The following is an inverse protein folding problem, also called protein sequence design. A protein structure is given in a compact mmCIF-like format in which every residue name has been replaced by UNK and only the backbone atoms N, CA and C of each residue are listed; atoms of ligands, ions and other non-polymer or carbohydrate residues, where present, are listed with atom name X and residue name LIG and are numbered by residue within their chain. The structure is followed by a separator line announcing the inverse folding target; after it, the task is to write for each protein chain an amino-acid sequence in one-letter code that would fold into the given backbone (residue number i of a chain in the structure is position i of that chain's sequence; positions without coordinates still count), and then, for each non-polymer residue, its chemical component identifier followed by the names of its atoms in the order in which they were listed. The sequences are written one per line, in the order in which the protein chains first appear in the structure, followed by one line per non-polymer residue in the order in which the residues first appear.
data_IF_407846034948
#
_entry.id   IF_407846034948
#
_cell.length_a   1.000
_cell.length_b   1.000
_cell.length_c   1.000
_cell.angle_alpha   90.00
_cell.angle_beta   90.00
_cell.angle_gamma   90.00
#
_symmetry.space_group_name_H-M   'P 1'
#
loop_
_entity.id
_entity.type
_entity.pdbx_description
1 polymer ?
#
# COMPACT_ATOMS: atom_id res chain seq x y z
N UNK A 1 -9.31 -3.83 31.14
CA UNK A 1 -9.67 -5.17 29.76
C UNK A 1 -8.92 -4.49 28.69
N UNK A 2 -7.67 -4.57 27.99
CA UNK A 2 -7.09 -4.72 26.63
C UNK A 2 -7.79 -5.38 26.04
N UNK A 3 -8.97 -4.86 25.29
CA UNK A 3 -9.41 -6.26 24.05
C UNK A 3 -8.50 -6.73 23.12
N UNK A 4 -8.38 -7.65 22.90
CA UNK A 4 -7.29 -8.42 22.54
C UNK A 4 -7.90 -7.94 20.81
N UNK A 5 -9.31 -8.43 20.69
CA UNK A 5 -9.50 -7.70 19.52
C UNK A 5 -9.38 -6.61 18.83
N UNK A 6 -9.22 -5.42 19.97
CA UNK A 6 -8.58 -4.39 18.95
C UNK A 6 -7.08 -4.59 18.87
N UNK A 7 -6.12 -5.18 19.32
CA UNK A 7 -5.02 -5.55 18.88
C UNK A 7 -5.08 -5.90 17.56
N UNK A 8 -5.96 -6.85 17.37
CA UNK A 8 -5.63 -7.69 16.29
C UNK A 8 -6.39 -6.87 15.00
N UNK A 9 -7.05 -6.40 15.04
CA UNK A 9 -7.60 -5.31 14.26
C UNK A 9 -6.18 -4.20 13.87
N UNK A 10 -5.47 -3.94 14.70
CA UNK A 10 -4.04 -3.00 14.63
C UNK A 10 -2.67 -3.90 13.75
N UNK A 11 -2.93 -4.52 13.97
CA UNK A 11 -2.13 -5.55 13.95
C UNK A 11 -2.47 -6.64 11.98
N UNK A 12 -3.74 -6.51 11.76
CA UNK A 12 -4.25 -6.66 10.79
C UNK A 12 -3.94 -5.19 9.46
N UNK A 13 -4.49 -4.00 10.13
CA UNK A 13 -3.68 -3.01 9.10
C UNK A 13 -2.55 -2.69 9.46
N UNK A 14 -1.67 -3.21 9.97
CA UNK A 14 0.02 -2.92 9.94
C UNK A 14 0.22 -3.96 8.74
N UNK A 15 -0.04 -4.93 8.62
CA UNK A 15 -0.28 -6.29 7.22
C UNK A 15 -0.09 -5.80 6.15
N UNK A 16 -1.61 -5.16 6.49
CA UNK A 16 -2.11 -4.29 4.65
C UNK A 16 -1.31 -3.76 4.49
N UNK A 17 -1.12 -2.86 5.44
CA UNK A 17 -0.27 -1.71 5.07
C UNK A 17 1.54 -1.39 4.94
N UNK A 18 1.93 -3.01 5.06
CA UNK A 18 3.16 -3.60 5.10
C UNK A 18 3.34 -4.35 3.46
N UNK A 19 1.81 -4.68 3.33
CA UNK A 19 1.64 -5.62 2.16
C UNK A 19 1.70 -4.15 0.82
N UNK A 20 0.91 -2.88 1.15
CA UNK A 20 0.29 -2.28 0.43
C UNK A 20 2.02 -1.50 -0.18
N UNK A 21 2.76 -1.18 0.76
CA UNK A 21 4.12 -0.86 0.57
C UNK A 21 5.07 -1.20 -0.38
N UNK A 22 4.88 -3.13 0.19
CA UNK A 22 5.66 -3.87 -0.60
C UNK A 22 4.65 -4.28 -2.47
N UNK A 23 3.58 -3.41 -2.65
CA UNK A 23 3.33 -3.57 -3.99
C UNK A 23 3.65 -2.29 -4.83
N UNK A 24 4.12 -1.60 -4.23
CA UNK A 24 4.69 0.16 -4.73
C UNK A 24 6.32 -0.14 -5.15
N UNK A 25 7.22 -0.58 -4.72
CA UNK A 25 8.78 -0.22 -5.45
C UNK A 25 8.65 -1.50 -6.60
N UNK A 26 7.88 -1.79 -7.54
CA UNK A 26 8.09 -3.06 -8.63
C UNK A 26 7.30 -3.20 -9.30
N UNK A 27 6.14 -2.32 -9.63
CA UNK A 27 4.98 -2.23 -10.46
C UNK A 27 4.49 -3.71 -10.32
N UNK A 28 3.97 -4.38 -9.13
CA UNK A 28 3.43 -5.16 -8.95
C UNK A 28 2.78 -5.65 -9.76
N UNK A 29 2.30 -7.14 -10.35
CA UNK A 29 0.86 -7.94 -11.00
C UNK A 29 -0.56 -6.92 -10.32
N UNK A 30 -0.24 -6.90 -9.32
CA UNK A 30 -1.33 -6.34 -8.30
C UNK A 30 -1.91 -5.33 -8.55
N UNK A 31 -0.22 -4.42 -8.44
CA UNK A 31 -0.60 -2.88 -8.30
C UNK A 31 -1.18 -2.62 -9.50
N UNK A 32 -0.59 -3.04 -10.90
CA UNK A 32 -1.40 -2.62 -12.38
C UNK A 32 -2.20 -3.45 -12.34
N UNK A 33 -2.97 -4.28 -12.15
CA UNK A 33 -4.28 -4.92 -11.83
C UNK A 33 -5.08 -4.20 -11.38
N UNK A 34 -4.90 -3.79 -10.46
CA UNK A 34 -5.53 -2.69 -9.52
C UNK A 34 -5.60 -1.39 -10.24
N UNK A 35 -4.85 -0.93 -10.75
CA UNK A 35 -5.00 0.43 -11.53
C UNK A 35 -5.53 -0.12 -12.74
N UNK A 36 -5.63 -0.84 -13.27
CA UNK A 36 -6.76 -1.06 -14.33
C UNK A 36 -8.04 -1.19 -13.93
N UNK A 37 -8.35 -1.86 -12.70
CA UNK A 37 -9.77 -1.89 -12.60
C UNK A 37 -10.07 -0.78 -12.39
N UNK A 38 -9.54 0.15 -11.65
CA UNK A 38 -9.72 1.53 -11.12
C UNK A 38 -9.91 2.20 -12.22
N UNK A 39 -9.34 1.69 -13.76
CA UNK A 39 -9.80 2.95 -14.67
C UNK A 39 -8.84 4.48 -14.24
N UNK A 40 -7.73 3.61 -13.64
CA UNK A 40 -6.51 4.40 -13.33
C UNK A 40 -5.05 3.79 -14.00
N UNK A 41 -4.29 5.06 -14.79
CA UNK A 41 -2.48 4.28 -15.47
C UNK A 41 -2.09 4.24 -14.49
N UNK A 42 -1.40 3.47 -14.32
CA UNK A 42 -0.50 2.87 -13.52
C UNK A 42 0.51 3.71 -13.26
N UNK A 43 1.14 4.10 -14.25
CA UNK A 43 2.44 5.10 -14.46
C UNK A 43 2.43 6.72 -13.80
N UNK A 44 1.13 7.11 -14.12
CA UNK A 44 0.54 8.21 -13.27
C UNK A 44 0.30 8.13 -11.63
N UNK A 45 -0.14 6.98 -10.93
CA UNK A 45 -0.54 6.87 -10.12
C UNK A 45 0.86 6.93 -9.60
N UNK A 46 2.31 5.73 -9.86
CA UNK A 46 3.33 5.49 -9.17
C UNK A 46 4.28 6.99 -9.24
N UNK A 47 4.04 8.27 -10.13
CA UNK A 47 4.62 9.27 -10.31
C UNK A 47 4.02 9.85 -9.02
N UNK A 48 2.44 10.08 -8.97
CA UNK A 48 1.64 10.57 -7.77
C UNK A 48 2.69 10.46 -6.23
N UNK A 49 2.92 8.59 -6.27
CA UNK A 49 3.52 7.88 -5.01
C UNK A 49 4.70 8.37 -4.32
N UNK A 50 5.51 8.21 -5.49
CA UNK A 50 7.64 8.33 -5.47
C UNK A 50 7.73 9.71 -4.21
N UNK A 51 6.76 10.55 -4.03
CA UNK A 51 7.89 11.65 -3.26
C UNK A 51 6.82 11.19 -2.19
N UNK A 52 5.92 10.49 -2.08
CA UNK A 52 5.56 10.49 -0.54
C UNK A 52 6.92 9.15 0.23
N UNK A 53 7.00 8.28 -1.09
CA UNK A 53 7.89 7.11 -0.73
C UNK A 53 8.71 7.45 -0.43
N UNK A 54 9.33 8.35 -0.78
CA UNK A 54 10.49 8.93 -0.32
C UNK A 54 11.07 9.26 1.10
N UNK A 55 10.02 9.91 1.54
CA UNK A 55 9.57 10.82 2.72
C UNK A 55 9.48 9.46 3.71
N UNK A 56 9.02 8.53 3.55
CA UNK A 56 8.54 7.32 4.04
C UNK A 56 10.31 6.30 4.59
N UNK A 57 10.79 6.54 3.76
CA UNK A 57 12.29 5.68 3.97
C UNK A 57 13.30 6.95 4.50
N UNK A 58 12.91 7.46 5.20
CA UNK A 58 14.16 8.77 5.93
C UNK A 58 13.60 8.68 7.58
#
# INVERSE_FOLDING_TARGET
MIDAASNCKKTESLVEKRKAISWLPDFSQDFVHTCILADCDPVYVKNKIQPTLKSLTR
#
